data_IF_464161796007
#
_entry.id   IF_464161796007
#
_cell.length_a   1.000
_cell.length_b   1.000
_cell.length_c   1.000
_cell.angle_alpha   90.00
_cell.angle_beta   90.00
_cell.angle_gamma   90.00
#
_symmetry.space_group_name_H-M   'P 1'
#
loop_
_entity.id
_entity.type
_entity.pdbx_description
1 polymer ?
#
# COMPACT_ATOMS: atom_id res chain seq x y z
N UNK A 1 30.58 10.69 -55.13
CA UNK A 1 29.20 11.40 -54.21
C UNK A 1 29.09 10.78 -53.04
N UNK A 2 28.93 11.46 -51.69
CA UNK A 2 29.47 11.07 -50.09
C UNK A 2 28.53 9.94 -49.74
N UNK A 3 28.70 9.02 -49.49
CA UNK A 3 27.96 7.91 -49.00
C UNK A 3 27.24 8.45 -47.04
N UNK A 4 27.20 9.74 -46.85
CA UNK A 4 27.78 9.60 -45.19
C UNK A 4 26.62 9.95 -44.71
N UNK A 5 25.27 9.98 -45.29
CA UNK A 5 23.74 10.11 -44.90
C UNK A 5 23.33 9.17 -44.07
N UNK A 6 23.63 8.15 -44.50
CA UNK A 6 23.02 6.68 -43.84
C UNK A 6 23.26 6.52 -42.49
N UNK A 7 24.70 6.87 -41.62
CA UNK A 7 25.07 7.08 -40.71
C UNK A 7 24.80 8.07 -39.29
N UNK A 8 24.26 9.27 -40.15
CA UNK A 8 23.69 10.11 -39.39
C UNK A 8 21.99 9.86 -39.20
N UNK A 9 21.68 9.51 -39.91
CA UNK A 9 20.04 8.99 -39.99
C UNK A 9 19.99 7.59 -38.80
N UNK A 10 20.96 7.05 -39.16
CA UNK A 10 21.12 6.22 -37.79
C UNK A 10 21.66 6.99 -36.55
N UNK A 11 22.49 7.72 -36.39
CA UNK A 11 22.80 7.98 -35.07
C UNK A 11 21.41 8.76 -34.29
N UNK A 12 20.72 9.16 -35.64
CA UNK A 12 19.71 10.06 -34.89
C UNK A 12 18.40 9.61 -34.48
N UNK A 13 18.31 7.94 -34.80
CA UNK A 13 16.94 7.30 -34.54
C UNK A 13 17.75 6.25 -33.25
N UNK A 14 18.99 6.41 -32.56
CA UNK A 14 19.95 5.80 -31.37
C UNK A 14 19.58 6.87 -30.53
N UNK A 15 19.47 8.04 -30.67
CA UNK A 15 19.62 9.10 -29.74
C UNK A 15 18.10 9.42 -29.47
N UNK A 16 17.01 9.43 -30.41
CA UNK A 16 15.53 9.48 -29.71
C UNK A 16 15.60 7.80 -28.74
N UNK A 17 15.66 6.94 -29.06
CA UNK A 17 15.94 5.52 -28.50
C UNK A 17 16.48 5.71 -27.17
N UNK A 18 17.28 6.50 -26.84
CA UNK A 18 18.10 6.83 -25.75
C UNK A 18 17.34 8.05 -24.67
N UNK A 19 16.82 9.05 -25.17
CA UNK A 19 16.70 9.85 -24.75
C UNK A 19 14.54 9.20 -23.77
N UNK A 20 14.66 7.88 -24.52
CA UNK A 20 13.07 7.50 -23.80
C UNK A 20 13.54 6.45 -22.93
N UNK A 21 14.99 6.39 -22.70
CA UNK A 21 15.62 5.35 -21.41
C UNK A 21 15.15 6.48 -19.95
N UNK A 22 15.42 7.84 -20.08
CA UNK A 22 15.09 8.63 -19.29
C UNK A 22 14.00 8.75 -18.89
N UNK A 23 12.94 8.64 -19.49
CA UNK A 23 11.79 8.68 -19.99
C UNK A 23 10.83 7.78 -18.92
N UNK A 24 11.56 6.33 -18.97
CA UNK A 24 11.38 5.01 -18.36
C UNK A 24 11.30 5.05 -16.79
N UNK A 25 12.32 5.55 -16.02
CA UNK A 25 12.57 5.98 -14.98
C UNK A 25 10.85 6.48 -14.27
N UNK A 26 10.47 7.49 -14.82
CA UNK A 26 9.77 8.45 -14.95
C UNK A 26 8.56 7.76 -15.44
N UNK A 27 7.96 7.27 -16.29
CA UNK A 27 6.76 6.17 -16.70
C UNK A 27 6.93 5.15 -15.60
N UNK A 28 7.58 4.67 -14.83
CA UNK A 28 7.48 3.65 -13.88
C UNK A 28 7.41 3.95 -12.45
N UNK A 29 7.56 5.44 -12.56
CA UNK A 29 7.16 5.83 -11.07
C UNK A 29 5.52 6.12 -11.46
N UNK A 30 5.10 6.64 -12.07
CA UNK A 30 4.12 7.00 -12.58
C UNK A 30 3.01 5.97 -12.95
N UNK A 31 3.48 4.69 -13.48
CA UNK A 31 2.71 3.64 -13.43
C UNK A 31 2.69 2.97 -11.97
N UNK A 32 4.06 2.99 -10.69
CA UNK A 32 3.96 2.56 -9.70
C UNK A 32 2.67 3.79 -8.84
N UNK A 33 2.20 4.65 -9.15
CA UNK A 33 1.09 5.68 -9.04
C UNK A 33 -0.36 5.47 -9.73
N UNK A 34 -0.11 4.94 -10.58
CA UNK A 34 -1.29 3.93 -11.09
C UNK A 34 -1.55 2.75 -10.43
N UNK A 35 -1.11 1.95 -9.99
CA UNK A 35 -0.93 0.81 -9.48
C UNK A 35 -1.77 1.68 -7.53
N UNK A 36 -1.51 2.77 -7.04
CA UNK A 36 -2.01 3.39 -6.20
C UNK A 36 -3.79 3.87 -6.49
N UNK A 37 -4.15 4.03 -7.76
CA UNK A 37 -5.50 3.89 -8.41
C UNK A 37 -6.75 2.77 -8.52
N UNK A 38 -5.99 1.29 -8.50
CA UNK A 38 -7.01 0.22 -8.73
C UNK A 38 -7.92 -0.20 -7.50
N UNK A 39 -8.50 0.35 -6.81
CA UNK A 39 -9.12 0.29 -5.70
C UNK A 39 -9.44 -1.21 -5.12
N UNK A 40 -9.22 -1.68 -3.98
CA UNK A 40 -9.24 -3.12 -2.86
C UNK A 40 -10.51 -2.52 -2.41
N UNK A 41 -11.49 -4.30 -2.22
CA UNK A 41 -12.64 -4.01 -2.05
C UNK A 41 -12.55 -3.68 -0.50
N UNK A 42 -13.44 -3.32 -0.30
CA UNK A 42 -13.88 -2.70 1.38
C UNK A 42 -14.00 -3.67 2.29
N UNK A 43 -14.63 -5.24 2.20
CA UNK A 43 -14.83 -6.54 3.04
C UNK A 43 -13.67 -6.98 3.11
N UNK A 44 -12.60 -7.27 2.31
CA UNK A 44 -11.50 -7.77 2.28
C UNK A 44 -10.65 -7.28 3.48
N UNK A 45 -10.33 -6.15 2.84
CA UNK A 45 -9.66 -4.91 4.19
C UNK A 45 -9.84 -5.23 5.27
N UNK A 46 -11.54 -5.18 5.44
CA UNK A 46 -11.98 -5.17 6.95
C UNK A 46 -11.77 -5.84 7.48
N UNK A 47 -12.03 -7.68 7.26
CA UNK A 47 -11.82 -9.03 7.28
C UNK A 47 -9.84 -8.99 7.64
N UNK A 48 -8.82 -8.56 6.95
CA UNK A 48 -7.39 -8.39 7.22
C UNK A 48 -7.51 -7.59 8.08
N UNK A 49 -7.66 -6.74 8.66
CA UNK A 49 -7.48 -5.23 9.69
C UNK A 49 -7.69 -6.20 10.93
N UNK A 50 -8.97 -6.84 11.14
CA UNK A 50 -9.93 -7.60 12.31
C UNK A 50 -8.43 -9.02 12.89
N UNK A 51 -8.14 -9.02 11.53
CA UNK A 51 -6.99 -10.61 11.32
C UNK A 51 -5.88 -10.10 12.26
N UNK A 52 -5.34 -9.26 11.56
CA UNK A 52 -4.08 -8.50 11.99
C UNK A 52 -4.37 -8.36 13.44
N UNK A 53 -5.17 -7.29 13.90
CA UNK A 53 -5.29 -6.70 15.04
C UNK A 53 -5.46 -8.16 16.56
N UNK A 54 -6.13 -8.87 15.42
CA UNK A 54 -6.22 -10.62 16.71
C UNK A 54 -4.81 -11.16 16.74
N UNK A 55 -4.03 -10.94 15.48
CA UNK A 55 -2.64 -12.01 15.53
C UNK A 55 -2.18 -11.16 16.23
N UNK A 56 -1.71 -9.92 16.78
CA UNK A 56 -1.02 -9.01 17.30
C UNK A 56 -1.57 -9.00 18.75
N UNK A 57 -2.73 -9.26 18.82
CA UNK A 57 -3.04 -9.29 20.39
C UNK A 57 -2.82 -10.86 21.09
N UNK A 58 -3.01 -11.52 20.08
CA UNK A 58 -2.26 -13.06 20.32
C UNK A 58 -0.57 -12.93 20.92
N UNK A 59 -0.03 -12.76 19.89
CA UNK A 59 1.44 -12.24 20.04
C UNK A 59 1.35 -11.65 21.37
N UNK A 60 1.02 -10.95 21.93
CA UNK A 60 1.11 -9.71 22.67
C UNK A 60 0.96 -10.63 24.11
N UNK A 61 -0.16 -11.90 24.20
CA UNK A 61 -0.07 -12.60 25.19
C UNK A 61 0.98 -13.63 25.19
N UNK A 62 1.44 -14.25 24.16
CA UNK A 62 2.16 -14.81 24.09
C UNK A 62 3.75 -14.31 24.29
N UNK A 63 3.86 -13.14 23.60
CA UNK A 63 5.39 -12.59 24.19
C UNK A 63 5.25 -12.42 25.83
N UNK A 64 4.41 -12.11 26.91
CA UNK A 64 3.97 -11.34 28.22
C UNK A 64 4.49 -13.13 28.66
N UNK A 65 3.64 -14.29 27.94
CA UNK A 65 4.06 -15.41 28.89
C UNK A 65 4.94 -16.32 28.44
N UNK A 66 5.84 -16.05 27.44
CA UNK A 66 6.74 -16.82 27.46
C UNK A 66 8.09 -16.61 28.00
N UNK A 67 8.66 -17.67 28.37
CA UNK A 67 9.71 -18.03 29.78
C UNK A 67 11.00 -18.75 29.18
N UNK A 68 10.59 -19.79 28.15
CA UNK A 68 11.67 -19.84 27.30
C UNK A 68 12.80 -20.04 25.97
N UNK A 69 13.65 -19.67 25.70
CA UNK A 69 14.32 -19.10 24.37
C UNK A 69 14.21 -20.33 23.16
N UNK A 70 13.18 -21.54 23.12
CA UNK A 70 13.11 -22.44 21.78
C UNK A 70 11.91 -21.51 21.17
N UNK A 71 10.79 -20.56 21.65
CA UNK A 71 9.66 -20.03 21.10
C UNK A 71 10.45 -19.03 20.32
N UNK A 72 11.93 -18.45 20.97
CA UNK A 72 12.43 -17.15 20.26
C UNK A 72 13.40 -17.33 19.00
N UNK A 73 13.28 -18.50 18.40
CA UNK A 73 13.24 -18.78 17.02
C UNK A 73 12.24 -18.71 16.29
N UNK A 74 11.05 -19.01 16.82
CA UNK A 74 10.07 -18.41 15.39
C UNK A 74 9.20 -16.98 16.08
N UNK A 75 9.63 -16.80 16.91
CA UNK A 75 9.35 -15.26 17.27
C UNK A 75 9.50 -14.56 15.92
N UNK A 76 10.54 -13.76 15.86
CA UNK A 76 11.45 -13.16 15.16
C UNK A 76 10.47 -13.52 13.83
N UNK A 77 10.64 -14.50 13.33
CA UNK A 77 9.95 -15.21 11.83
C UNK A 77 8.19 -14.43 11.92
N UNK A 78 7.69 -14.70 12.89
CA UNK A 78 6.48 -14.39 13.06
C UNK A 78 6.43 -12.81 13.58
N UNK A 79 7.02 -12.57 13.99
CA UNK A 79 7.08 -10.82 14.04
C UNK A 79 7.50 -10.18 12.95
N UNK A 80 8.12 -10.75 12.04
CA UNK A 80 8.52 -10.20 10.44
C UNK A 80 7.10 -10.16 9.71
N UNK A 81 6.79 -11.67 9.76
CA UNK A 81 5.72 -11.53 8.60
C UNK A 81 4.32 -10.67 9.52
N UNK A 82 3.92 -10.55 10.45
CA UNK A 82 2.71 -9.86 10.66
C UNK A 82 3.71 -8.12 11.00
N UNK A 83 4.58 -7.77 10.36
CA UNK A 83 4.97 -6.60 10.52
C UNK A 83 5.01 -6.17 9.03
N UNK A 84 5.01 -7.25 7.85
CA UNK A 84 5.15 -6.80 6.62
C UNK A 84 3.97 -7.17 6.34
N UNK A 85 2.63 -7.77 7.16
CA UNK A 85 1.56 -8.13 6.63
C UNK A 85 0.60 -6.14 7.17
N UNK A 86 1.36 -5.64 7.91
CA UNK A 86 0.94 -4.85 9.03
C UNK A 86 1.71 -3.49 7.87
N UNK A 87 2.03 -3.47 7.11
CA UNK A 87 2.66 -2.75 6.07
C UNK A 87 1.83 -2.70 5.03
N UNK A 88 1.80 -3.72 4.00
CA UNK A 88 0.53 -3.63 3.55
C UNK A 88 -1.36 -3.34 3.43
N UNK A 89 -1.39 -3.64 4.53
CA UNK A 89 -2.51 -3.51 5.75
C UNK A 89 -3.06 -1.59 5.68
N UNK A 90 -1.78 -1.35 5.93
CA UNK A 90 -1.56 0.49 5.73
C UNK A 90 -1.66 1.36 4.89
N UNK A 91 -0.76 0.82 3.85
CA UNK A 91 -1.06 1.09 2.38
C UNK A 91 -2.26 0.98 1.57
N UNK A 92 -3.18 -0.54 1.79
CA UNK A 92 -4.09 -0.79 1.73
C UNK A 92 -5.08 0.20 2.03
N UNK A 93 -5.44 0.84 3.44
CA UNK A 93 -6.60 1.41 4.20
C UNK A 93 -5.95 2.58 3.62
N UNK A 94 -4.82 3.58 3.60
CA UNK A 94 -4.78 4.86 3.48
C UNK A 94 -5.20 4.79 1.91
N UNK A 95 -4.82 4.25 1.09
CA UNK A 95 -5.22 4.03 -0.43
C UNK A 95 -7.06 4.02 -0.33
N UNK A 96 -7.64 3.11 0.18
CA UNK A 96 -9.03 3.21 0.27
C UNK A 96 -9.43 4.45 0.87
N UNK A 97 -9.16 4.76 1.97
CA UNK A 97 -9.63 5.88 2.57
C UNK A 97 -9.38 7.19 1.94
N UNK A 98 -8.53 7.32 0.65
CA UNK A 98 -8.16 8.24 0.13
C UNK A 98 -8.90 8.08 -1.26
N UNK A 99 -8.74 6.98 -1.53
CA UNK A 99 -9.51 6.85 -3.17
C UNK A 99 -11.47 6.88 -3.05
N UNK A 100 -11.65 6.76 -1.59
CA UNK A 100 -13.22 7.32 -1.25
C UNK A 100 -13.39 8.38 -1.66
N UNK A 101 -14.57 8.80 -2.59
CA UNK A 101 -14.92 9.87 -2.46
C UNK A 101 -15.80 10.70 -1.15
N UNK A 102 -15.28 11.70 -1.07
CA UNK A 102 -15.73 12.52 0.16
C UNK A 102 -16.96 13.21 -0.25
N UNK A 103 -17.34 13.44 -1.13
CA UNK A 103 -18.31 14.33 -2.01
C UNK A 103 -19.45 13.85 -1.75
N UNK A 104 -20.03 12.27 -0.89
CA UNK A 104 -20.98 12.45 -0.78
C UNK A 104 -21.19 11.47 0.39
N UNK A 105 -21.69 12.08 1.59
CA UNK A 105 -21.82 11.19 3.08
C UNK A 105 -23.11 10.56 2.88
N UNK A 106 -23.36 9.83 2.19
CA UNK A 106 -23.97 8.82 2.20
C UNK A 106 -22.92 7.34 1.65
N UNK A 107 -21.96 7.94 0.87
CA UNK A 107 -20.88 6.52 0.33
C UNK A 107 -19.78 6.51 1.49
N UNK A 108 -19.69 7.24 2.52
CA UNK A 108 -18.44 7.03 3.23
C UNK A 108 -18.21 6.09 3.71
N UNK A 109 -19.49 5.54 4.30
CA UNK A 109 -19.99 4.25 5.32
C UNK A 109 -19.66 2.89 4.56
N UNK A 110 -19.48 3.15 3.33
CA UNK A 110 -19.51 2.10 2.13
C UNK A 110 -18.25 1.86 1.90
N UNK A 111 -17.72 2.70 1.54
CA UNK A 111 -16.22 2.65 0.83
C UNK A 111 -15.54 2.37 1.66
N UNK A 112 -15.29 2.97 2.96
CA UNK A 112 -14.32 3.14 3.58
C UNK A 112 -13.88 1.60 4.39
N UNK A 113 -14.91 0.74 4.70
CA UNK A 113 -14.95 -0.35 5.89
C UNK A 113 -15.41 0.21 6.62
N UNK A 114 -16.17 -1.16 7.48
CA UNK A 114 -16.87 -1.17 8.88
C UNK A 114 -16.31 -0.61 10.07
N UNK A 115 -14.95 -1.75 9.77
CA UNK A 115 -13.60 -1.79 10.77
C UNK A 115 -13.01 -0.24 10.98
N UNK A 116 -12.81 0.58 10.05
CA UNK A 116 -12.05 1.34 9.62
C UNK A 116 -13.12 2.53 9.78
N UNK A 117 -14.34 2.37 9.79
CA UNK A 117 -15.48 4.06 10.22
C UNK A 117 -15.65 3.74 11.70
N UNK A 118 -15.83 2.38 12.14
CA UNK A 118 -15.91 2.35 13.59
C UNK A 118 -15.31 2.71 14.51
N UNK A 119 -13.68 2.50 13.79
CA UNK A 119 -12.56 2.90 15.12
C UNK A 119 -12.44 4.69 14.56
N UNK A 120 -12.37 4.89 13.47
CA UNK A 120 -12.58 6.61 13.39
C UNK A 120 -13.61 7.39 14.08
N UNK A 121 -14.44 6.22 13.98
CA UNK A 121 -15.33 7.39 15.01
C UNK A 121 -15.37 7.15 16.87
N UNK A 122 -14.93 6.04 16.87
CA UNK A 122 -14.53 6.17 18.52
C UNK A 122 -13.07 6.73 18.56
N UNK A 123 -12.76 6.75 17.76
CA UNK A 123 -10.88 7.49 18.23
C UNK A 123 -11.27 9.46 17.69
N UNK A 124 -11.98 9.73 16.88
CA UNK A 124 -12.41 11.37 16.84
C UNK A 124 -13.04 11.59 17.95
N UNK A 125 -13.67 10.47 19.12
CA UNK A 125 -14.45 11.28 19.86
C UNK A 125 -16.01 12.34 20.03
N UNK A 126 -16.43 12.23 18.77
CA UNK A 126 -17.61 12.68 17.59
C UNK A 126 -17.68 14.17 17.79
N UNK A 127 -16.42 14.59 17.60
CA UNK A 127 -15.75 15.70 17.29
C UNK A 127 -15.35 15.87 15.79
N UNK A 128 -15.87 15.87 14.54
CA UNK A 128 -14.83 16.46 13.26
C UNK A 128 -14.91 17.35 12.85
N UNK A 129 -14.42 18.14 13.82
CA UNK A 129 -14.25 20.01 13.49
C UNK A 129 -12.86 20.38 14.12
N UNK A 130 -12.08 20.56 12.83
CA UNK A 130 -10.78 21.11 13.12
C UNK A 130 -10.99 22.28 11.97
#
# INVERSE_FOLDING_TARGET
MPTDWLSQTARKIGDAFGARRDLLLPAAVLGLLVVLVVPMPAAILDLLLVANIAIASLMLINAITQRKALEFSSFPALLLGTTLLRLVLNIASTRLILGADASSPAAVGEVAGAVISGFGGFVAGGSLIV
#
